data_IF_528617988004
#
_entry.id   IF_528617988004
#
_cell.length_a   1.000
_cell.length_b   1.000
_cell.length_c   1.000
_cell.angle_alpha   90.00
_cell.angle_beta   90.00
_cell.angle_gamma   90.00
#
_symmetry.space_group_name_H-M   'P 1'
#
loop_
_entity.id
_entity.type
_entity.pdbx_description
1 polymer ?
#
# COMPACT_ATOMS: atom_id res chain seq x y z
N UNK A 1 -0.49 -29.49 14.44
CA UNK A 1 0.26 -28.35 13.68
C UNK A 1 -0.45 -27.31 13.73
N UNK A 2 0.31 -26.62 15.41
CA UNK A 2 -0.39 -24.63 15.27
C UNK A 2 1.09 -24.34 15.39
N UNK A 3 0.79 -23.05 14.36
CA UNK A 3 1.32 -22.06 14.34
C UNK A 3 0.76 -20.89 13.82
N UNK A 4 0.23 -20.44 15.71
CA UNK A 4 0.30 -18.61 15.97
C UNK A 4 1.66 -17.99 15.95
N UNK A 5 2.41 -17.61 15.31
CA UNK A 5 3.55 -16.81 15.67
C UNK A 5 3.78 -16.09 17.01
N UNK A 6 3.75 -17.09 17.69
CA UNK A 6 3.98 -16.62 19.01
C UNK A 6 5.88 -16.02 19.20
N UNK A 7 6.41 -15.43 20.38
CA UNK A 7 6.95 -14.80 20.30
C UNK A 7 8.22 -15.36 20.38
N UNK A 8 7.72 -16.75 21.03
CA UNK A 8 8.76 -18.00 20.78
C UNK A 8 10.00 -18.22 19.46
N UNK A 9 8.78 -17.83 18.13
CA UNK A 9 9.45 -18.26 16.85
C UNK A 9 10.29 -17.04 16.11
N UNK A 10 10.46 -15.72 17.28
CA UNK A 10 11.35 -14.71 16.86
C UNK A 10 12.41 -14.35 17.92
N UNK A 11 11.94 -15.27 19.11
CA UNK A 11 12.78 -14.87 20.36
C UNK A 11 14.55 -14.72 20.40
N UNK A 12 14.84 -15.54 19.45
CA UNK A 12 16.22 -15.61 19.23
C UNK A 12 17.05 -14.77 18.28
N UNK A 13 15.51 -13.56 17.26
CA UNK A 13 16.05 -13.03 16.18
C UNK A 13 15.47 -11.92 16.51
N UNK A 14 14.71 -11.53 17.60
CA UNK A 14 13.98 -10.59 18.74
C UNK A 14 14.61 -9.02 18.47
N UNK A 15 15.70 -9.16 19.11
CA UNK A 15 16.22 -8.33 19.59
C UNK A 15 17.31 -7.57 17.91
N UNK A 16 17.45 -8.21 16.94
CA UNK A 16 18.07 -7.91 15.62
C UNK A 16 16.85 -7.23 14.44
N UNK A 17 15.49 -7.91 14.94
CA UNK A 17 14.49 -7.55 13.90
C UNK A 17 13.78 -6.18 15.15
N UNK A 18 14.13 -5.69 16.41
CA UNK A 18 13.90 -4.84 16.78
C UNK A 18 15.35 -3.68 16.63
N UNK A 19 15.99 -4.10 16.59
CA UNK A 19 16.58 -2.92 16.15
C UNK A 19 17.03 -2.21 14.55
N UNK A 20 16.61 -3.19 13.66
CA UNK A 20 16.23 -3.49 12.27
C UNK A 20 14.75 -2.20 12.17
N UNK A 21 13.83 -2.46 13.02
CA UNK A 21 12.53 -1.35 13.02
C UNK A 21 13.29 0.00 13.16
N UNK A 22 13.78 0.33 14.39
CA UNK A 22 14.56 1.43 14.91
C UNK A 22 15.57 2.04 13.47
N UNK A 23 16.10 0.99 13.49
CA UNK A 23 17.34 1.91 12.13
C UNK A 23 16.83 2.35 10.88
N UNK A 24 15.51 1.54 10.67
CA UNK A 24 14.34 1.45 9.51
C UNK A 24 13.57 2.66 10.21
N UNK A 25 12.91 2.95 10.73
CA UNK A 25 11.68 4.11 11.39
C UNK A 25 12.02 5.48 10.66
N UNK A 26 13.14 5.97 10.85
CA UNK A 26 13.38 7.01 9.85
C UNK A 26 13.36 7.18 8.52
N UNK A 27 13.60 6.17 7.35
CA UNK A 27 13.60 6.26 6.47
C UNK A 27 11.92 5.32 5.92
N UNK A 28 11.59 4.89 6.97
CA UNK A 28 10.02 4.83 6.06
C UNK A 28 9.20 5.46 7.05
N UNK A 29 9.19 6.31 8.17
CA UNK A 29 8.45 7.50 8.91
C UNK A 29 6.88 6.94 8.65
N UNK A 30 6.28 8.01 7.51
CA UNK A 30 4.86 7.83 7.05
C UNK A 30 4.12 6.35 6.70
N UNK A 31 4.89 5.44 6.37
CA UNK A 31 4.85 4.03 6.28
C UNK A 31 4.85 3.12 7.34
N UNK A 32 5.40 3.39 8.90
CA UNK A 32 5.70 2.89 9.57
C UNK A 32 4.42 3.34 10.57
N UNK A 33 4.00 5.15 10.79
CA UNK A 33 3.43 5.59 11.61
C UNK A 33 2.16 5.67 11.27
N UNK A 34 1.51 5.94 10.31
CA UNK A 34 0.42 6.61 9.98
C UNK A 34 -0.64 6.04 10.10
N UNK A 35 -0.61 4.38 9.80
CA UNK A 35 -1.87 3.52 10.15
C UNK A 35 -1.84 3.33 11.55
N UNK A 36 -0.74 2.94 12.12
CA UNK A 36 -1.37 2.64 13.57
C UNK A 36 -0.98 3.70 14.35
N UNK A 37 -0.88 5.04 14.25
CA UNK A 37 -1.48 6.43 14.83
C UNK A 37 -2.85 6.18 14.86
N UNK A 38 -3.70 5.97 13.71
CA UNK A 38 -4.78 6.13 13.39
C UNK A 38 -5.75 4.82 14.26
N UNK A 39 -4.72 4.01 14.24
CA UNK A 39 -6.00 3.28 15.62
C UNK A 39 -6.04 3.38 16.74
N UNK A 40 -5.69 4.66 17.41
CA UNK A 40 -5.95 5.24 18.27
C UNK A 40 -7.61 5.84 18.46
N UNK A 41 -8.28 5.44 19.87
CA UNK A 41 -9.49 6.25 19.69
C UNK A 41 -9.41 7.50 19.77
N UNK A 42 -10.89 7.35 18.77
CA UNK A 42 -11.41 8.95 18.40
C UNK A 42 -11.42 8.96 16.85
N UNK A 43 -10.43 8.28 16.23
CA UNK A 43 -10.02 8.85 14.70
C UNK A 43 -11.84 8.74 13.49
N UNK A 44 -11.76 9.07 12.88
CA UNK A 44 -12.81 9.08 11.59
C UNK A 44 -12.26 7.89 11.02
N UNK A 45 -13.62 6.88 10.52
CA UNK A 45 -13.05 5.75 9.71
C UNK A 45 -12.18 6.03 8.29
N UNK A 46 -12.51 7.00 7.84
CA UNK A 46 -12.18 8.27 6.51
C UNK A 46 -10.96 8.05 6.48
N UNK A 47 -10.28 9.08 8.03
CA UNK A 47 -9.31 9.03 8.41
C UNK A 47 -8.40 7.65 8.49
N UNK A 48 -9.03 7.05 9.01
CA UNK A 48 -8.28 5.52 8.74
C UNK A 48 -8.07 4.94 8.34
N UNK A 49 -9.20 4.97 7.34
CA UNK A 49 -9.06 4.76 5.80
C UNK A 49 -7.51 5.08 4.88
N UNK A 50 -7.98 6.36 5.00
CA UNK A 50 -6.95 7.05 4.36
C UNK A 50 -5.37 7.37 4.74
N UNK A 51 -5.26 6.93 6.10
CA UNK A 51 -3.69 6.34 6.88
C UNK A 51 -3.43 5.12 6.23
N UNK A 52 -4.30 4.20 6.42
CA UNK A 52 -3.43 2.78 5.91
C UNK A 52 -3.38 2.70 4.43
N UNK A 53 -3.84 3.43 3.51
CA UNK A 53 -3.59 3.50 2.19
C UNK A 53 -2.35 4.70 1.73
N UNK A 54 -2.24 5.69 2.74
CA UNK A 54 -1.42 6.46 2.26
C UNK A 54 0.24 5.80 2.91
N UNK A 55 -0.30 5.27 4.00
CA UNK A 55 0.86 3.93 4.57
C UNK A 55 1.61 3.57 3.88
N UNK A 56 0.81 2.39 2.90
CA UNK A 56 1.11 1.52 1.93
C UNK A 56 1.86 2.10 1.00
N UNK A 57 1.46 3.76 0.30
CA UNK A 57 2.08 4.04 -0.38
C UNK A 57 3.21 4.15 -0.17
N UNK A 58 3.78 4.60 0.60
CA UNK A 58 5.12 5.31 1.59
C UNK A 58 5.83 4.06 1.93
N UNK A 59 5.03 2.65 2.24
CA UNK A 59 6.02 1.24 2.23
C UNK A 59 6.54 0.87 0.75
N UNK A 60 5.76 0.97 -0.43
CA UNK A 60 6.24 0.69 -1.34
C UNK A 60 7.29 1.85 -1.65
N UNK A 61 7.06 3.01 -1.76
CA UNK A 61 7.86 3.98 -2.40
C UNK A 61 9.37 3.94 -1.94
N UNK A 62 9.50 4.05 -0.41
CA UNK A 62 11.09 3.43 0.40
C UNK A 62 11.29 2.35 0.04
N UNK A 63 10.61 0.97 -0.47
CA UNK A 63 10.96 -0.68 -0.29
C UNK A 63 11.63 -0.43 -1.90
N UNK A 64 10.94 0.04 -2.98
CA UNK A 64 11.06 0.00 -4.61
C UNK A 64 11.67 1.02 -5.06
N UNK A 65 11.75 2.11 -4.29
CA UNK A 65 12.18 3.36 -4.42
C UNK A 65 11.53 4.44 -6.12
N UNK A 66 12.31 4.57 -7.01
CA UNK A 66 11.69 5.25 -8.14
C UNK A 66 11.20 3.65 -8.86
N UNK A 67 10.13 3.98 -9.76
CA UNK A 67 9.42 2.96 -10.61
C UNK A 67 10.51 2.07 -10.87
N UNK A 68 10.83 0.63 -11.38
CA UNK A 68 11.43 -0.14 -11.96
C UNK A 68 11.83 -0.44 -13.64
N UNK A 69 10.10 0.12 -14.03
CA UNK A 69 9.80 0.06 -15.40
C UNK A 69 10.35 1.44 -16.01
N UNK A 70 11.13 2.24 -15.27
CA UNK A 70 11.08 3.27 -15.72
C UNK A 70 12.69 3.66 -16.85
N UNK A 71 12.52 3.43 -18.13
CA UNK A 71 13.49 3.80 -19.12
C UNK A 71 14.07 5.06 -19.16
N UNK A 72 15.01 5.00 -17.95
CA UNK A 72 16.03 6.68 -17.59
C UNK A 72 16.21 7.07 -18.99
N UNK A 73 16.98 6.28 -20.08
CA UNK A 73 17.31 6.83 -21.54
C UNK A 73 16.60 7.09 -22.22
N UNK A 74 14.77 6.55 -22.05
CA UNK A 74 13.79 7.02 -22.69
C UNK A 74 13.42 8.29 -22.40
N UNK A 75 13.18 8.92 -20.53
CA UNK A 75 12.80 9.88 -20.13
C UNK A 75 13.66 11.00 -20.57
N UNK A 76 14.80 10.51 -20.24
CA UNK A 76 16.18 11.87 -20.89
C UNK A 76 16.32 12.58 -22.52
N UNK A 77 16.12 11.24 -23.47
CA UNK A 77 15.42 11.66 -24.99
C UNK A 77 14.02 12.33 -24.75
N UNK A 78 13.06 12.14 -23.98
CA UNK A 78 11.52 12.92 -23.94
C UNK A 78 12.07 14.53 -23.39
N UNK A 79 12.72 14.61 -22.41
CA UNK A 79 13.41 16.03 -21.97
C UNK A 79 14.36 16.71 -22.64
N UNK A 80 14.78 15.97 -23.47
CA UNK A 80 15.46 16.58 -24.76
C UNK A 80 15.05 17.63 -25.77
N UNK A 81 13.75 16.69 -26.24
CA UNK A 81 13.06 16.45 -27.03
C UNK A 81 12.09 18.14 -26.65
N UNK A 82 11.25 17.62 -25.47
CA UNK A 82 10.87 18.73 -24.88
C UNK A 82 11.72 20.13 -24.86
N UNK A 83 13.11 19.81 -24.74
CA UNK A 83 14.04 21.41 -24.46
C UNK A 83 13.70 22.19 -25.91
N UNK A 84 14.00 21.51 -26.64
CA UNK A 84 14.35 21.72 -28.52
C UNK A 84 13.14 22.34 -29.02
N UNK A 85 11.30 21.82 -27.93
CA UNK A 85 10.52 22.11 -28.78
C UNK A 85 10.57 24.05 -28.72
N UNK A 86 10.11 24.58 -29.74
CA UNK A 86 10.04 26.11 -29.86
C UNK A 86 8.83 26.61 -29.64
N UNK A 87 8.12 25.31 -29.56
CA UNK A 87 6.55 25.84 -30.00
C UNK A 87 5.88 25.55 -28.43
N UNK A 88 6.73 25.58 -27.34
CA UNK A 88 6.12 25.69 -26.23
C UNK A 88 6.94 26.99 -25.58
N UNK A 89 6.37 27.65 -24.53
CA UNK A 89 7.12 28.51 -23.61
C UNK A 89 7.65 27.68 -22.28
N UNK A 90 8.76 27.90 -21.61
CA UNK A 90 9.36 27.30 -20.30
C UNK A 90 8.54 26.62 -19.81
N UNK A 91 7.55 27.40 -19.15
CA UNK A 91 6.39 27.04 -17.67
C UNK A 91 6.19 25.61 -18.31
N UNK A 92 5.79 26.14 -19.74
CA UNK A 92 4.75 24.77 -19.66
C UNK A 92 5.40 22.88 -20.34
N UNK A 93 6.82 23.77 -20.93
CA UNK A 93 7.95 22.67 -21.08
C UNK A 93 8.16 21.83 -19.23
N UNK A 94 8.43 23.04 -18.47
CA UNK A 94 8.46 22.24 -17.34
C UNK A 94 7.36 21.39 -16.55
N UNK A 95 6.28 22.10 -16.65
CA UNK A 95 4.92 21.20 -16.17
C UNK A 95 4.20 20.08 -16.66
N UNK A 96 5.19 19.59 -18.27
CA UNK A 96 5.01 18.11 -19.38
C UNK A 96 5.87 17.60 -18.47
N UNK A 97 7.21 18.09 -18.17
CA UNK A 97 8.41 17.63 -17.81
C UNK A 97 8.22 16.85 -16.41
N UNK A 98 7.29 17.82 -15.35
CA UNK A 98 7.17 17.20 -14.50
C UNK A 98 5.66 16.21 -13.78
N UNK A 99 4.79 16.32 -15.42
CA UNK A 99 3.72 15.73 -15.28
C UNK A 99 4.14 14.20 -16.31
N UNK A 100 5.20 14.66 -16.51
CA UNK A 100 5.80 12.65 -17.00
C UNK A 100 6.76 12.47 -15.35
N UNK A 101 7.58 12.95 -14.49
CA UNK A 101 7.98 12.58 -13.83
C UNK A 101 7.20 11.92 -12.85
N UNK A 102 5.66 12.98 -12.74
CA UNK A 102 4.77 11.93 -11.77
C UNK A 102 3.94 10.89 -12.13
N UNK A 103 3.94 11.00 -13.68
CA UNK A 103 2.69 9.97 -13.96
C UNK A 103 4.17 8.50 -14.88
N UNK A 104 5.63 8.69 -14.04
CA UNK A 104 6.11 7.85 -13.96
C UNK A 104 6.51 6.79 -12.74
N UNK A 105 5.64 7.43 -11.80
CA UNK A 105 5.77 6.65 -10.51
C UNK A 105 4.50 5.46 -10.87
N UNK A 106 4.68 4.37 -10.01
CA UNK A 106 4.04 3.36 -9.94
C UNK A 106 2.65 4.12 -9.38
N UNK A 107 1.18 3.87 -9.71
CA UNK A 107 -0.28 4.36 -9.51
C UNK A 107 -0.01 3.25 -7.93
N UNK A 108 -1.55 3.70 -7.42
CA UNK A 108 -1.67 3.19 -6.07
C UNK A 108 -2.34 1.84 -6.64
N UNK A 109 -2.97 1.32 -7.59
CA UNK A 109 -2.85 -0.11 -7.61
C UNK A 109 -1.68 -0.91 -7.90
N UNK A 110 -0.78 -0.45 -9.00
CA UNK A 110 0.85 -1.21 -8.76
C UNK A 110 1.46 -1.57 -7.90
N UNK A 111 1.31 -0.31 -6.97
CA UNK A 111 1.83 -0.25 -5.45
C UNK A 111 1.34 -1.58 -4.63
N UNK A 112 0.23 -1.72 -4.35
CA UNK A 112 -0.93 -2.29 -3.66
C UNK A 112 -0.37 -3.29 -4.11
N UNK A 113 -0.89 -3.86 -5.50
CA UNK A 113 -0.65 -5.17 -6.07
C UNK A 113 0.55 -6.18 -5.97
N UNK A 114 1.74 -5.27 -6.05
CA UNK A 114 3.34 -5.02 -5.54
C UNK A 114 3.36 -5.66 -4.23
N UNK A 115 3.08 -5.13 -3.18
CA UNK A 115 2.97 -5.58 -1.90
C UNK A 115 2.61 -6.68 -1.63
N UNK A 116 1.01 -6.94 -2.37
CA UNK A 116 0.43 -8.28 -2.05
C UNK A 116 1.17 -9.35 -2.93
N UNK A 117 1.61 -9.42 -4.24
CA UNK A 117 2.55 -10.28 -4.43
C UNK A 117 3.51 -10.45 -3.46
N UNK A 118 4.20 -9.77 -2.51
CA UNK A 118 5.51 -9.91 -1.97
C UNK A 118 5.17 -10.95 -1.23
N UNK A 119 3.62 -10.67 -0.36
CA UNK A 119 2.99 -11.43 0.67
C UNK A 119 2.65 -12.71 0.60
N UNK A 120 1.94 -12.63 -0.14
CA UNK A 120 0.88 -14.19 -1.00
C UNK A 120 0.34 -14.18 -2.65
N UNK A 121 1.28 -14.91 -2.98
CA UNK A 121 1.28 -15.43 -4.63
C UNK A 121 0.39 -16.53 -5.19
N UNK A 122 -0.49 -16.50 -4.39
CA UNK A 122 -1.92 -17.37 -5.20
C UNK A 122 -3.11 -16.85 -4.55
N UNK A 123 -3.50 -16.01 -5.16
CA UNK A 123 -4.75 -15.54 -5.19
C UNK A 123 -5.64 -15.29 -6.63
N UNK A 124 -6.79 -14.87 -6.65
CA UNK A 124 -7.56 -14.60 -8.00
C UNK A 124 -7.07 -13.35 -8.14
N UNK A 125 -6.40 -13.10 -9.32
CA UNK A 125 -5.73 -11.74 -9.98
C UNK A 125 -7.25 -10.71 -10.30
N UNK A 126 -7.55 -11.68 -10.84
CA UNK A 126 -9.30 -10.85 -11.01
C UNK A 126 -10.00 -9.85 -9.85
N UNK A 127 -10.18 -11.26 -9.19
CA UNK A 127 -10.64 -10.04 -7.97
C UNK A 127 -9.81 -9.56 -7.40
N UNK A 128 -8.55 -9.40 -7.23
CA UNK A 128 -8.02 -8.68 -6.28
C UNK A 128 -7.86 -7.32 -7.13
N UNK A 129 -7.74 -7.46 -8.55
CA UNK A 129 -7.52 -6.04 -9.31
C UNK A 129 -9.21 -5.34 -8.91
N UNK A 130 -10.37 -5.86 -8.82
CA UNK A 130 -11.58 -5.18 -8.52
C UNK A 130 -11.50 -5.37 -7.29
N UNK A 131 -11.33 -6.01 -6.30
CA UNK A 131 -10.76 -5.47 -4.76
C UNK A 131 -9.87 -3.98 -4.97
N UNK A 132 -8.88 -3.84 -5.71
CA UNK A 132 -8.40 -2.68 -5.40
C UNK A 132 -8.79 -1.65 -6.16
N UNK A 133 -9.49 -1.29 -7.61
CA UNK A 133 -10.07 -0.88 -7.89
C UNK A 133 -11.36 -0.43 -7.06
N UNK A 134 -11.78 -0.64 -6.19
CA UNK A 134 -12.95 -0.24 -5.12
C UNK A 134 -12.07 0.79 -3.93
N UNK A 135 -10.72 -0.07 -3.30
CA UNK A 135 -9.97 0.82 -2.62
C UNK A 135 -9.33 2.32 -3.67
N UNK A 136 -9.11 2.35 -4.64
CA UNK A 136 -8.84 3.80 -5.28
C UNK A 136 -9.48 4.76 -5.42
N UNK A 137 -10.87 3.75 -5.82
CA UNK A 137 -12.51 4.73 -6.15
C UNK A 137 -12.58 5.00 -4.90
N UNK A 138 -12.64 4.35 -3.55
CA UNK A 138 -12.93 4.98 -2.27
C UNK A 138 -12.47 6.17 -1.72
N UNK A 139 -10.70 5.57 -2.39
CA UNK A 139 -9.83 7.18 -1.64
C UNK A 139 -9.97 8.09 -2.53
N UNK A 140 -10.07 8.33 -3.99
CA UNK A 140 -9.86 9.00 -4.86
C UNK A 140 -11.60 9.87 -4.10
N UNK A 141 -12.75 9.74 -3.42
CA UNK A 141 -13.84 9.70 -3.24
C UNK A 141 -13.68 11.01 -2.02
N UNK A 142 -12.81 9.99 -1.27
CA UNK A 142 -12.66 11.03 0.24
C UNK A 142 -11.29 12.16 0.06
N UNK A 143 -10.81 11.66 -0.36
CA UNK A 143 -9.96 12.94 -1.11
C UNK A 143 -10.09 14.34 -2.00
N UNK A 144 -11.05 14.28 -2.43
CA UNK A 144 -11.87 14.87 -3.67
C UNK A 144 -12.79 15.53 -2.95
N UNK A 145 -13.91 14.93 -1.96
CA UNK A 145 -14.52 15.44 -1.54
C UNK A 145 -15.30 15.55 0.07
N UNK A 146 -14.37 14.30 0.64
CA UNK A 146 -14.21 14.17 2.13
C UNK A 146 -15.22 13.63 2.54
N UNK A 147 -15.92 12.40 1.63
CA UNK A 147 -16.99 12.13 1.84
C UNK A 147 -18.30 11.70 0.58
N UNK A 148 -19.29 11.04 1.28
CA UNK A 148 -20.14 10.56 0.08
C UNK A 148 -20.78 11.82 -0.78
N UNK A 149 -20.44 11.59 -2.17
CA UNK A 149 -21.41 12.53 -3.46
C UNK A 149 -22.62 12.71 -3.35
N UNK A 150 -23.09 11.92 -2.91
CA UNK A 150 -24.63 12.02 -2.78
C UNK A 150 -25.81 11.07 -1.51
N UNK A 151 -27.15 11.72 -1.84
CA UNK A 151 -27.71 10.79 -0.71
C UNK A 151 -28.02 8.97 -1.45
N UNK A 152 -27.37 8.80 -2.81
CA UNK A 152 -27.84 7.88 -3.63
C UNK A 152 -26.32 7.43 -3.70
N UNK A 153 -25.26 7.80 -3.00
CA UNK A 153 -24.04 7.13 -3.13
C UNK A 153 -24.14 5.75 -2.61
N UNK A 154 -23.63 4.96 -2.27
CA UNK A 154 -23.52 3.49 -2.00
C UNK A 154 -21.70 3.82 -1.21
N UNK A 155 -21.73 4.77 -1.33
CA UNK A 155 -20.57 5.36 -0.07
C UNK A 155 -20.97 5.03 1.30
N UNK A 156 -20.62 4.01 2.33
CA UNK A 156 -20.87 3.92 3.83
C UNK A 156 -19.65 3.79 4.26
N UNK A 157 -19.95 4.76 5.54
CA UNK A 157 -19.23 4.12 6.45
C UNK A 157 -18.41 3.01 6.92
N UNK A 158 -19.14 1.90 6.54
CA UNK A 158 -19.32 0.75 6.88
C UNK A 158 -17.98 -0.30 6.23
N UNK A 159 -18.67 -0.09 4.32
CA UNK A 159 -17.69 -0.05 3.59
C UNK A 159 -16.06 0.53 3.52
N UNK A 160 -16.44 1.41 4.06
CA UNK A 160 -14.89 2.28 4.26
C UNK A 160 -14.08 1.55 5.08
N UNK A 161 -14.96 1.07 6.41
CA UNK A 161 -14.51 0.28 7.82
C UNK A 161 -13.49 -1.12 7.08
N UNK A 162 -14.58 -1.67 6.22
CA UNK A 162 -14.38 -3.34 5.74
C UNK A 162 -13.11 -3.17 4.78
N UNK A 163 -13.11 -2.24 3.96
CA UNK A 163 -11.83 -1.46 3.08
C UNK A 163 -10.77 -1.53 3.53
N UNK A 164 -10.51 -0.84 4.97
CA UNK A 164 -9.71 -0.93 5.87
C UNK A 164 -9.21 -1.95 6.34
N UNK A 165 -10.04 -2.53 6.90
CA UNK A 165 -9.77 -4.15 7.79
C UNK A 165 -8.98 -5.11 6.96
N UNK A 166 -9.41 -4.89 5.27
CA UNK A 166 -9.28 -5.75 4.67
C UNK A 166 -7.62 -5.47 3.95
N UNK A 167 -7.60 -4.36 4.36
CA UNK A 167 -6.06 -3.92 3.84
C UNK A 167 -5.31 -3.98 5.15
N UNK A 168 -5.42 -4.04 6.22
CA UNK A 168 -4.73 -4.27 7.31
C UNK A 168 -3.41 -5.49 7.27
N UNK A 169 -3.80 -6.76 6.97
CA UNK A 169 -3.05 -8.34 6.52
C UNK A 169 -1.93 -7.78 5.61
N UNK A 170 -2.60 -6.59 4.27
CA UNK A 170 -1.27 -6.30 3.57
C UNK A 170 -0.18 -5.20 4.54
N UNK A 171 -0.65 -4.33 5.04
CA UNK A 171 -0.17 -3.42 5.47
C UNK A 171 1.31 -4.36 6.78
N UNK A 172 0.28 -5.07 7.45
CA UNK A 172 1.16 -5.68 8.61
C UNK A 172 2.63 -6.57 8.54
N UNK A 173 1.79 -7.41 7.03
CA UNK A 173 2.91 -8.26 6.48
C UNK A 173 3.78 -7.72 5.67
N UNK A 174 3.65 -6.40 5.00
CA UNK A 174 4.63 -5.54 4.30
C UNK A 174 5.84 -4.79 5.54
N UNK A 175 5.21 -4.43 6.49
CA UNK A 175 6.10 -3.77 7.62
C UNK A 175 7.22 -4.97 8.26
N UNK A 176 6.68 -6.09 8.50
CA UNK A 176 7.36 -7.57 8.77
C UNK A 176 8.03 -7.85 8.00
N UNK A 177 7.72 -8.04 6.69
CA UNK A 177 9.16 -7.94 5.54
C UNK A 177 9.89 -6.71 5.52
N UNK A 178 9.45 -5.75 5.29
CA UNK A 178 10.52 -4.59 5.49
C UNK A 178 11.77 -4.43 6.99
N UNK A 179 11.21 -5.17 8.39
CA UNK A 179 11.73 -5.12 9.22
C UNK A 179 12.78 -6.01 9.51
N UNK A 180 12.22 -7.93 8.27
CA UNK A 180 13.29 -8.56 7.96
C UNK A 180 12.99 -10.10 7.96
N UNK A 181 11.57 -10.13 8.70
CA UNK A 181 11.40 -11.51 8.48
C UNK A 181 11.17 -11.67 6.84
N UNK A 182 11.67 -13.38 6.94
CA UNK A 182 11.10 -13.42 5.63
C UNK A 182 10.44 -14.33 4.91
N UNK A 183 9.87 -13.95 3.40
CA UNK A 183 9.02 -14.22 2.77
C UNK A 183 8.38 -15.57 2.80
N UNK A 184 9.25 -16.30 3.06
CA UNK A 184 8.63 -17.80 3.47
C UNK A 184 7.90 -17.84 4.68
N UNK A 185 7.85 -17.09 5.62
CA UNK A 185 7.24 -17.12 7.11
C UNK A 185 6.24 -16.26 6.91
N UNK A 186 6.45 -15.19 6.31
CA UNK A 186 5.18 -13.96 5.59
C UNK A 186 3.70 -14.56 5.33
N UNK A 187 3.96 -15.78 4.27
CA UNK A 187 2.89 -16.52 3.39
C UNK A 187 2.04 -17.10 4.95
N UNK A 188 2.65 -17.67 6.34
CA UNK A 188 2.07 -18.51 6.98
C UNK A 188 1.70 -17.13 7.89
N UNK A 189 2.22 -16.53 8.38
CA UNK A 189 1.86 -15.17 9.35
C UNK A 189 0.70 -14.71 8.62
N UNK A 190 0.82 -14.48 7.13
CA UNK A 190 -0.37 -14.00 6.52
C UNK A 190 -1.97 -15.08 6.66
N UNK A 191 -1.30 -16.13 6.45
CA UNK A 191 -2.70 -17.31 6.57
C UNK A 191 -2.87 -17.91 7.98
N UNK A 192 -2.43 -17.60 8.68
CA UNK A 192 -2.57 -18.40 9.78
C UNK A 192 -2.27 -17.02 11.10
N UNK A 193 -1.84 -16.25 11.12
CA UNK A 193 -2.23 -15.32 12.23
C UNK A 193 -3.48 -14.63 12.55
N UNK A 194 -4.10 -15.47 13.68
CA UNK A 194 -5.55 -14.44 14.66
C UNK A 194 -5.86 -13.39 14.51
N UNK A 195 -4.13 -12.37 14.66
CA UNK A 195 -4.26 -11.12 14.45
C UNK A 195 -4.58 -10.49 13.18
N UNK A 196 -4.73 -11.24 12.19
CA UNK A 196 -4.97 -10.63 10.87
C UNK A 196 -6.13 -11.67 10.68
N UNK A 197 -7.08 -12.49 10.90
CA UNK A 197 -7.66 -13.29 10.51
C UNK A 197 -9.13 -12.20 10.24
N UNK A 198 -9.39 -11.33 11.05
CA UNK A 198 -10.60 -10.09 10.38
C UNK A 198 -10.15 -9.68 9.01
N UNK A 199 -9.51 -8.96 8.36
CA UNK A 199 -9.00 -8.31 7.54
C UNK A 199 -8.61 -9.73 6.81
N UNK A 200 -7.96 -11.20 7.03
CA UNK A 200 -8.07 -11.61 5.66
C UNK A 200 -9.33 -12.33 5.61
N UNK A 201 -10.65 -12.60 6.42
CA UNK A 201 -11.51 -13.03 6.17
C UNK A 201 -12.06 -12.38 5.37
N UNK A 202 -12.27 -11.23 5.19
CA UNK A 202 -12.49 -10.19 4.19
C UNK A 202 -11.90 -10.38 2.87
N UNK A 203 -10.87 -10.46 2.67
CA UNK A 203 -10.54 -10.88 1.70
C UNK A 203 -10.52 -12.18 0.99
N UNK A 204 -10.93 -13.10 1.51
CA UNK A 204 -11.69 -14.08 1.30
C UNK A 204 -13.11 -13.84 0.50
N UNK A 205 -13.65 -13.00 1.43
CA UNK A 205 -15.10 -12.57 1.04
C UNK A 205 -15.10 -12.26 -0.52
N UNK A 206 -14.10 -10.89 -0.77
CA UNK A 206 -13.94 -10.69 -1.59
C UNK A 206 -13.32 -11.13 -2.70
N UNK A 207 -13.36 -12.71 -2.65
CA UNK A 207 -12.59 -14.19 -3.79
C UNK A 207 -11.52 -13.83 -3.87
N UNK A 208 -10.50 -12.61 -3.30
CA UNK A 208 -9.35 -12.53 -3.68
C UNK A 208 -8.37 -13.49 -3.41
N UNK A 209 -8.52 -14.21 -1.84
CA UNK A 209 -8.25 -15.73 -1.29
C UNK A 209 -8.84 -17.45 -2.09
N UNK A 210 -8.29 -18.05 -2.46
CA UNK A 210 -9.34 -18.94 -2.77
C UNK A 210 -9.22 -19.97 -1.02
N UNK A 211 -10.50 -20.11 -0.49
CA UNK A 211 -10.72 -20.89 0.58
C UNK A 211 -10.25 -22.33 0.30
#
# INVERSE_FOLDING_TARGET
>A
MKFVTFFKDIESEFGELFQSYINLYDTYLSGFYLYPSSLIRGIFVEQQFSNIVCGLEALHTHRYGKNPDIDEEKLSHIKDELRKATSLNSRDRQKIIDSIKYNMKPNLKKRLLDLFHEIYGDYNEKKLNDFLDDVIESRNTIMHYGGPRSTDDPYSVQRIQLLSLSLTPIYVCSVLRIVGIKKEFIKNIFLKSPALYEGRSLLEQYGVLKK
#
